data_IF_361610168638
#
_entry.id   IF_361610168638
#
_cell.length_a   1.000
_cell.length_b   1.000
_cell.length_c   1.000
_cell.angle_alpha   90.00
_cell.angle_beta   90.00
_cell.angle_gamma   90.00
#
_symmetry.space_group_name_H-M   'P 1'
#
loop_
_entity.id
_entity.type
_entity.pdbx_description
1 polymer ?
#
# COMPACT_ATOMS: atom_id res chain seq x y z
N UNK A 1 14.93 6.78 -15.29
CA UNK A 1 13.34 6.14 -16.47
C UNK A 1 14.01 4.79 -16.25
N UNK A 2 14.40 3.90 -15.00
CA UNK A 2 14.61 2.18 -14.92
C UNK A 2 12.82 1.59 -15.60
N UNK A 3 12.92 1.26 -17.21
CA UNK A 3 12.00 0.39 -17.25
C UNK A 3 12.15 -1.08 -16.44
N UNK A 4 11.58 -1.85 -15.37
CA UNK A 4 11.81 -2.75 -15.04
C UNK A 4 11.51 -3.67 -16.18
N UNK A 5 12.00 -4.34 -17.01
CA UNK A 5 11.76 -5.29 -18.59
C UNK A 5 11.42 -6.34 -17.29
N UNK A 6 10.53 -7.29 -17.07
CA UNK A 6 10.61 -8.23 -16.24
C UNK A 6 10.74 -9.20 -17.87
N UNK A 7 11.87 -9.67 -18.12
CA UNK A 7 12.49 -10.17 -18.95
C UNK A 7 12.04 -11.63 -18.77
N UNK A 8 10.53 -12.00 -19.57
CA UNK A 8 10.12 -13.45 -19.55
C UNK A 8 10.86 -14.03 -20.40
N UNK A 9 12.06 -14.62 -19.56
CA UNK A 9 13.04 -15.89 -20.39
C UNK A 9 12.57 -16.97 -19.12
N UNK A 10 11.85 -18.15 -19.43
CA UNK A 10 11.90 -19.58 -19.66
C UNK A 10 9.99 -19.80 -18.80
N UNK A 11 9.77 -20.23 -19.92
CA UNK A 11 9.02 -21.65 -20.13
C UNK A 11 7.54 -21.64 -19.00
N UNK A 12 6.74 -20.81 -19.20
CA UNK A 12 5.12 -21.33 -18.75
C UNK A 12 4.56 -20.98 -20.19
N UNK A 13 3.69 -21.93 -20.17
CA UNK A 13 2.60 -22.08 -21.22
C UNK A 13 1.83 -20.93 -21.23
N UNK A 14 1.24 -19.85 -22.51
CA UNK A 14 0.47 -18.50 -22.86
C UNK A 14 1.23 -17.74 -22.04
N UNK A 15 2.20 -16.36 -23.07
CA UNK A 15 2.37 -15.48 -22.99
C UNK A 15 0.95 -14.44 -22.82
N UNK A 16 -0.51 -14.70 -22.83
CA UNK A 16 -1.42 -14.11 -23.01
C UNK A 16 -1.63 -13.40 -21.14
N UNK A 17 -0.59 -12.78 -20.36
CA UNK A 17 -1.43 -12.42 -19.45
C UNK A 17 -1.75 -11.15 -19.82
N UNK A 18 -3.19 -10.86 -19.66
CA UNK A 18 -3.96 -9.63 -19.63
C UNK A 18 -3.54 -8.85 -19.04
N UNK A 19 -3.22 -8.87 -17.22
CA UNK A 19 -2.89 -8.27 -16.28
C UNK A 19 -1.52 -7.16 -16.73
N UNK A 20 -0.80 -7.79 -17.38
CA UNK A 20 0.32 -7.20 -17.87
C UNK A 20 0.67 -6.62 -18.99
N UNK A 21 -0.44 -6.55 -20.15
CA UNK A 21 -0.71 -5.93 -21.50
C UNK A 21 -0.55 -4.59 -21.19
N UNK A 22 -0.07 -3.73 -22.21
CA UNK A 22 -0.20 -2.09 -21.97
C UNK A 22 -1.87 -1.49 -21.94
N UNK A 23 -2.28 -0.70 -20.90
CA UNK A 23 -3.66 -0.85 -21.14
C UNK A 23 -4.01 0.06 -22.55
N UNK A 24 -5.36 -0.75 -23.17
CA UNK A 24 -6.09 0.48 -24.45
C UNK A 24 -6.31 1.10 -24.14
N UNK A 25 -6.74 2.30 -25.33
CA UNK A 25 -7.07 3.12 -24.89
C UNK A 25 -8.99 2.47 -25.31
N UNK A 26 -9.62 2.87 -24.41
CA UNK A 26 -11.63 2.48 -24.34
C UNK A 26 -12.46 3.49 -24.62
N UNK A 27 -13.03 3.73 -25.60
CA UNK A 27 -13.85 4.17 -25.44
C UNK A 27 -15.63 4.24 -24.52
N UNK A 28 -15.84 5.38 -24.62
CA UNK A 28 -16.98 5.12 -23.82
C UNK A 28 -18.14 4.48 -24.25
N UNK A 29 -18.74 4.44 -23.45
CA UNK A 29 -20.03 3.43 -24.25
C UNK A 29 -20.88 4.37 -24.67
N UNK A 30 -21.79 4.35 -25.78
CA UNK A 30 -22.71 5.30 -26.00
C UNK A 30 -24.00 5.23 -25.63
N UNK A 31 -24.66 6.19 -25.16
CA UNK A 31 -25.82 6.18 -24.44
C UNK A 31 -25.74 7.05 -23.17
N UNK A 32 -26.15 8.28 -22.93
CA UNK A 32 -26.77 9.14 -21.91
C UNK A 32 -25.71 10.02 -21.02
N UNK A 33 -26.14 11.14 -20.68
CA UNK A 33 -25.35 11.95 -20.22
C UNK A 33 -25.25 11.40 -18.78
N UNK A 34 -24.12 10.26 -18.27
CA UNK A 34 -23.37 10.39 -17.49
C UNK A 34 -22.00 11.06 -16.67
N UNK A 35 -22.67 11.60 -15.60
CA UNK A 35 -21.72 12.51 -15.13
C UNK A 35 -20.37 12.42 -14.68
N UNK A 36 -19.95 11.17 -14.29
CA UNK A 36 -18.72 10.56 -14.56
C UNK A 36 -18.29 9.59 -15.87
N UNK A 37 -17.39 9.51 -16.67
CA UNK A 37 -16.96 8.52 -17.25
C UNK A 37 -17.26 7.04 -16.72
N UNK A 38 -16.68 6.50 -15.76
CA UNK A 38 -16.95 5.54 -14.97
C UNK A 38 -18.87 4.84 -14.86
N UNK A 39 -19.32 6.21 -14.42
CA UNK A 39 -20.66 5.97 -14.30
C UNK A 39 -21.54 5.17 -15.80
N UNK A 40 -21.15 5.65 -17.06
CA UNK A 40 -21.36 5.09 -18.45
C UNK A 40 -21.31 3.45 -18.35
N UNK A 41 -20.06 3.20 -18.13
CA UNK A 41 -19.80 1.79 -18.14
C UNK A 41 -20.56 0.83 -16.95
N UNK A 42 -21.07 1.31 -15.66
CA UNK A 42 -21.21 0.45 -14.76
C UNK A 42 -23.08 1.02 -15.48
N UNK A 43 -23.76 2.05 -15.49
CA UNK A 43 -25.02 1.75 -16.54
C UNK A 43 -25.25 1.48 -17.37
N UNK A 44 -24.65 1.06 -18.76
CA UNK A 44 -24.52 -0.16 -19.53
C UNK A 44 -24.43 -1.80 -18.75
N UNK A 45 -23.40 -1.77 -17.97
CA UNK A 45 -23.69 -3.32 -17.41
C UNK A 45 -24.84 -3.64 -16.46
N UNK A 46 -25.42 -2.44 -15.58
CA UNK A 46 -26.85 -2.80 -15.14
C UNK A 46 -27.79 -2.61 -16.23
N UNK A 47 -27.55 -1.99 -17.20
CA UNK A 47 -28.93 -2.06 -18.49
C UNK A 47 -28.66 -3.21 -18.94
N UNK A 48 -28.00 -4.08 -19.37
CA UNK A 48 -27.61 -5.35 -19.92
C UNK A 48 -28.15 -6.10 -18.39
N UNK A 49 -27.92 -6.48 -17.52
CA UNK A 49 -28.57 -7.22 -16.40
C UNK A 49 -29.84 -7.36 -16.08
N UNK A 50 -30.95 -5.76 -16.85
CA UNK A 50 -32.09 -5.37 -16.42
C UNK A 50 -31.98 -4.81 -14.99
N UNK A 51 -30.84 -4.70 -14.19
CA UNK A 51 -31.23 -3.84 -12.74
C UNK A 51 -30.93 -2.52 -13.00
N UNK A 52 -31.39 -1.42 -12.30
CA UNK A 52 -31.50 -0.50 -12.07
C UNK A 52 -30.80 0.02 -10.85
N UNK A 53 -29.55 1.63 -10.48
CA UNK A 53 -29.20 1.77 -9.62
C UNK A 53 -30.49 2.07 -8.25
N UNK A 54 -29.38 1.76 -7.36
CA UNK A 54 -30.29 2.07 -5.91
C UNK A 54 -30.84 3.47 -6.29
N UNK A 55 -31.63 4.28 -5.36
CA UNK A 55 -31.76 5.49 -4.92
C UNK A 55 -30.62 5.85 -3.72
N UNK A 56 -30.69 7.14 -4.01
CA UNK A 56 -29.73 7.99 -2.68
C UNK A 56 -29.69 7.71 -1.59
N UNK A 57 -29.07 7.96 -0.73
CA UNK A 57 -29.00 7.41 0.86
C UNK A 57 -29.76 9.07 1.23
N UNK A 58 -30.11 8.43 2.37
CA UNK A 58 -31.05 9.57 3.12
C UNK A 58 -29.92 10.58 3.41
N UNK A 59 -30.13 12.21 3.45
CA UNK A 59 -29.01 12.99 3.91
C UNK A 59 -28.29 12.17 5.05
N UNK A 60 -28.92 12.38 6.06
CA UNK A 60 -28.73 11.66 7.14
C UNK A 60 -27.56 10.07 7.36
N UNK A 61 -28.25 9.83 6.71
CA UNK A 61 -27.28 8.33 6.08
C UNK A 61 -25.83 8.55 5.85
N UNK A 62 -26.08 9.60 4.71
CA UNK A 62 -25.38 9.72 3.32
C UNK A 62 -23.94 10.50 4.73
N UNK A 63 -24.62 11.44 5.47
CA UNK A 63 -23.24 11.99 6.25
C UNK A 63 -22.45 10.88 7.40
N UNK A 64 -23.76 10.35 7.71
CA UNK A 64 -23.08 9.15 8.80
C UNK A 64 -22.39 8.11 7.56
N UNK A 65 -22.45 8.09 6.44
CA UNK A 65 -21.24 7.08 6.22
C UNK A 65 -20.39 7.45 5.61
N UNK A 66 -20.08 9.55 5.20
CA UNK A 66 -19.08 10.30 4.51
C UNK A 66 -18.04 9.70 6.30
N UNK A 67 -18.66 10.00 7.62
CA UNK A 67 -17.89 10.43 8.70
C UNK A 67 -17.46 9.01 8.92
N UNK A 68 -18.02 7.80 9.21
CA UNK A 68 -17.21 6.63 9.26
C UNK A 68 -16.41 5.96 8.48
N UNK A 69 -16.22 6.23 7.09
CA UNK A 69 -15.84 6.43 5.77
C UNK A 69 -14.48 6.84 5.86
N UNK A 70 -14.08 8.04 5.85
CA UNK A 70 -12.91 9.40 5.82
C UNK A 70 -12.49 8.86 7.52
N UNK A 71 -13.20 9.52 8.67
CA UNK A 71 -12.59 9.81 9.95
C UNK A 71 -12.29 8.42 10.56
N UNK A 72 -13.41 7.44 10.37
CA UNK A 72 -13.36 6.62 11.64
C UNK A 72 -14.83 6.81 12.43
N UNK A 73 -15.31 8.13 12.52
CA UNK A 73 -16.18 8.64 13.94
C UNK A 73 -17.27 8.71 13.53
N UNK A 74 -18.14 9.21 14.49
CA UNK A 74 -19.74 9.40 13.95
C UNK A 74 -19.79 11.10 13.72
N UNK A 75 -20.28 11.80 13.10
CA UNK A 75 -20.76 12.80 12.76
C UNK A 75 -20.75 13.65 14.25
N UNK A 76 -20.95 14.79 14.29
CA UNK A 76 -22.31 15.50 15.88
C UNK A 76 -23.31 15.39 15.16
N UNK A 77 -24.11 15.76 16.29
CA UNK A 77 -25.45 15.82 15.97
C UNK A 77 -25.96 17.33 15.06
N UNK A 78 -25.31 18.04 15.41
CA UNK A 78 -25.87 19.52 14.65
C UNK A 78 -24.59 19.32 13.66
N UNK A 79 -24.11 19.23 13.19
CA UNK A 79 -23.62 18.70 11.64
C UNK A 79 -24.21 18.02 11.13
N UNK A 80 -24.81 16.53 11.31
CA UNK A 80 -26.56 16.01 11.13
C UNK A 80 -27.64 16.89 10.53
N UNK A 81 -27.60 17.93 11.76
CA UNK A 81 -28.95 18.43 11.50
C UNK A 81 -28.84 19.64 10.29
N UNK A 82 -27.26 20.28 10.16
CA UNK A 82 -26.85 21.38 9.36
C UNK A 82 -27.49 20.88 8.26
N UNK A 83 -26.68 19.81 7.59
CA UNK A 83 -26.56 18.98 6.21
C UNK A 83 -28.01 18.60 6.01
N UNK A 84 -28.77 17.92 6.73
CA UNK A 84 -29.81 17.48 6.46
C UNK A 84 -30.99 18.19 6.34
N UNK A 85 -30.44 19.49 6.79
CA UNK A 85 -31.63 20.49 6.12
C UNK A 85 -31.15 21.29 4.58
N UNK A 86 -30.47 21.29 4.49
CA UNK A 86 -30.07 22.05 3.12
C UNK A 86 -28.96 20.92 1.93
N UNK A 87 -29.30 19.39 2.17
CA UNK A 87 -28.51 19.03 1.42
C UNK A 87 -28.33 18.85 -0.55
N UNK A 88 -27.90 20.52 -0.79
CA UNK A 88 -27.06 20.35 -2.16
C UNK A 88 -26.04 19.75 -2.50
N UNK A 89 -26.05 19.48 -3.74
CA UNK A 89 -24.43 18.90 -4.23
C UNK A 89 -23.29 19.85 -3.41
N UNK A 90 -23.74 21.01 -3.38
CA UNK A 90 -22.66 22.17 -2.86
C UNK A 90 -22.04 21.76 -1.44
N UNK A 91 -23.35 21.93 -0.66
CA UNK A 91 -22.90 21.52 0.42
C UNK A 91 -22.51 20.07 0.38
N UNK A 92 -22.36 18.95 0.08
CA UNK A 92 -22.10 18.01 -0.17
C UNK A 92 -20.25 17.68 -0.05
N UNK A 93 -20.15 18.91 -1.03
CA UNK A 93 -18.31 19.04 -1.77
C UNK A 93 -17.94 19.48 -0.74
N UNK A 94 -18.27 20.60 0.24
CA UNK A 94 -17.88 21.01 1.03
C UNK A 94 -17.88 20.26 2.25
N UNK A 95 -18.50 19.51 2.46
CA UNK A 95 -18.87 18.86 4.05
C UNK A 95 -17.50 17.53 3.40
N UNK A 96 -17.29 17.03 2.00
CA UNK A 96 -16.51 15.83 1.72
C UNK A 96 -14.81 16.72 1.80
N UNK A 97 -14.73 18.37 1.72
CA UNK A 97 -13.54 18.99 1.62
C UNK A 97 -12.86 18.93 2.88
N UNK A 98 -13.86 19.76 4.07
CA UNK A 98 -13.51 19.30 5.10
C UNK A 98 -13.54 18.08 5.80
N UNK A 99 -13.92 16.81 5.48
CA UNK A 99 -13.44 15.90 6.03
C UNK A 99 -12.36 15.39 5.43
N UNK A 100 -12.06 15.88 4.31
CA UNK A 100 -10.46 15.62 3.99
C UNK A 100 -9.15 16.20 4.21
N UNK A 101 -9.83 17.24 4.55
CA UNK A 101 -8.70 18.10 5.36
C UNK A 101 -8.84 18.13 6.63
N UNK A 102 -9.10 17.26 7.42
CA UNK A 102 -9.39 16.34 8.69
C UNK A 102 -7.97 16.04 9.07
N UNK A 103 -6.60 16.34 10.03
CA UNK A 103 -6.03 15.22 10.39
C UNK A 103 -6.14 13.78 10.84
N UNK A 104 -7.29 14.16 11.27
CA UNK A 104 -8.10 12.18 11.21
C UNK A 104 -8.10 11.32 10.31
N UNK A 105 -8.44 12.15 9.05
CA UNK A 105 -8.21 11.54 7.80
C UNK A 105 -6.98 10.68 7.61
N UNK A 106 -5.74 11.35 7.83
CA UNK A 106 -4.82 10.53 7.68
C UNK A 106 -4.42 9.07 8.67
N UNK A 107 -5.21 9.87 10.30
CA UNK A 107 -5.25 8.74 11.57
C UNK A 107 -6.27 7.33 10.79
N UNK A 108 -7.41 7.75 10.07
CA UNK A 108 -8.04 6.97 9.13
C UNK A 108 -7.69 5.50 8.53
N UNK A 109 -7.15 6.41 7.57
CA UNK A 109 -6.53 5.68 6.09
C UNK A 109 -4.92 5.08 6.41
N UNK A 110 -4.60 5.82 6.56
CA UNK A 110 -2.94 5.15 7.22
C UNK A 110 -2.93 3.50 7.93
N UNK A 111 -4.40 3.40 9.26
CA UNK A 111 -4.55 2.21 9.13
C UNK A 111 -4.77 1.02 8.18
N UNK A 112 -5.27 1.43 7.03
CA UNK A 112 -5.34 0.59 5.81
C UNK A 112 -4.09 0.21 5.39
N UNK A 113 -3.47 1.21 5.40
CA UNK A 113 -1.96 1.01 4.44
C UNK A 113 -1.05 0.69 5.26
N UNK A 114 -0.73 0.25 6.96
CA UNK A 114 -0.21 -0.56 8.10
C UNK A 114 -0.38 -1.34 8.16
N UNK A 115 -1.76 -2.00 7.92
CA UNK A 115 -1.82 -3.27 7.35
C UNK A 115 -1.49 -3.88 6.09
N UNK A 116 -1.04 -3.21 4.98
CA UNK A 116 -0.65 -3.78 3.88
C UNK A 116 1.34 -3.70 4.56
N UNK A 117 1.62 -2.91 4.58
CA UNK A 117 3.13 -3.06 5.70
C UNK A 117 3.04 -3.96 6.23
N UNK A 118 2.22 -4.75 7.20
CA UNK A 118 2.23 -5.59 7.84
C UNK A 118 2.87 -4.47 9.39
N UNK A 119 2.38 -3.59 9.14
CA UNK A 119 3.19 -2.59 11.08
C UNK A 119 2.87 -3.27 12.01
N UNK A 120 3.76 -3.46 13.05
CA UNK A 120 3.83 -3.42 14.54
C UNK A 120 4.50 -3.43 15.16
N UNK A 121 3.99 -2.61 16.41
CA UNK A 121 5.28 -2.11 17.54
C UNK A 121 5.64 -3.60 18.52
N UNK A 122 5.49 -5.08 18.04
CA UNK A 122 6.65 -5.92 18.60
C UNK A 122 6.99 -6.20 17.03
N UNK A 123 8.21 -7.37 17.95
CA UNK A 123 8.68 -8.17 16.80
C UNK A 123 7.71 -9.24 16.00
N UNK A 124 6.69 -9.09 16.47
CA UNK A 124 5.63 -10.11 15.79
C UNK A 124 6.15 -11.50 15.93
N UNK A 125 7.48 -12.07 16.14
CA UNK A 125 7.99 -13.72 15.98
C UNK A 125 7.70 -14.08 17.47
N UNK A 126 8.71 -15.33 17.39
CA UNK A 126 8.56 -16.41 19.14
C UNK A 126 8.72 -15.18 20.26
N UNK A 127 10.12 -14.71 19.96
CA UNK A 127 10.34 -13.27 21.08
C UNK A 127 9.88 -11.99 20.87
N UNK A 128 8.86 -11.74 21.21
CA UNK A 128 7.46 -10.62 20.70
C UNK A 128 8.06 -9.62 21.91
N UNK A 129 9.84 -9.07 21.27
CA UNK A 129 9.67 -7.20 22.29
C UNK A 129 9.19 -6.31 21.89
N UNK A 130 8.63 -5.65 22.39
CA UNK A 130 8.57 -4.56 21.80
C UNK A 130 9.59 -3.23 21.41
N UNK A 131 9.11 -2.83 20.15
CA UNK A 131 9.45 -1.67 19.04
C UNK A 131 9.12 -0.47 19.18
N UNK A 132 10.09 -0.34 19.85
CA UNK A 132 9.14 1.61 21.04
C UNK A 132 9.95 2.52 19.96
N UNK A 133 10.60 2.49 19.07
CA UNK A 133 10.79 2.63 18.05
C UNK A 133 10.26 3.01 16.13
N UNK A 134 8.88 1.85 16.44
CA UNK A 134 8.08 2.04 14.77
C UNK A 134 7.36 3.61 14.80
N UNK A 135 6.99 3.76 15.68
CA UNK A 135 5.84 4.86 15.62
C UNK A 135 6.44 5.84 14.55
N UNK A 136 7.80 6.20 14.36
CA UNK A 136 7.93 7.09 13.07
C UNK A 136 7.31 6.84 11.62
N UNK A 137 7.32 5.76 11.61
CA UNK A 137 7.00 5.09 10.24
C UNK A 137 5.25 5.32 10.41
N UNK A 138 4.80 5.03 11.18
CA UNK A 138 3.55 5.00 11.06
C UNK A 138 2.79 6.94 11.23
N UNK A 139 3.49 7.55 11.92
CA UNK A 139 3.42 9.20 11.94
C UNK A 139 3.85 9.44 10.30
N UNK A 140 4.89 9.26 9.98
CA UNK A 140 5.20 9.52 8.25
C UNK A 140 3.78 9.08 7.24
N UNK A 141 3.21 8.03 7.55
CA UNK A 141 2.45 7.69 6.68
C UNK A 141 0.90 8.29 6.78
N UNK A 142 0.85 8.92 8.41
CA UNK A 142 -0.24 9.61 8.59
C UNK A 142 -0.16 11.21 8.07
N UNK A 143 1.09 11.43 7.82
CA UNK A 143 1.55 12.63 7.73
C UNK A 143 1.66 12.63 5.81
N UNK A 144 2.00 11.91 5.26
CA UNK A 144 2.11 12.13 3.46
C UNK A 144 0.66 11.76 3.59
N UNK A 145 -0.12 11.17 4.07
CA UNK A 145 -1.81 11.33 3.81
C UNK A 145 -2.78 12.61 3.69
N UNK A 146 -2.01 12.94 4.85
CA UNK A 146 -2.79 14.34 4.96
C UNK A 146 -2.12 15.26 4.01
N UNK A 147 -1.23 15.16 3.85
CA UNK A 147 -0.36 16.25 2.89
C UNK A 147 -0.76 16.10 1.00
N UNK A 148 -1.91 14.94 1.07
CA UNK A 148 -2.08 14.51 -0.10
C UNK A 148 -1.06 14.55 -1.36
N UNK A 149 0.00 13.07 -0.83
CA UNK A 149 1.14 13.24 -1.59
C UNK A 149 1.08 12.39 -2.38
N UNK A 150 1.12 12.40 -3.67
CA UNK A 150 1.45 11.39 -4.74
C UNK A 150 1.43 10.47 -4.60
N UNK A 151 0.77 9.25 -5.10
CA UNK A 151 0.52 8.01 -4.68
C UNK A 151 2.34 7.24 -5.41
N UNK A 152 2.61 7.81 -6.43
CA UNK A 152 4.01 7.43 -7.23
C UNK A 152 5.23 7.85 -6.16
N UNK A 153 5.19 8.95 -5.82
CA UNK A 153 6.20 9.54 -4.55
C UNK A 153 6.06 8.91 -3.47
N UNK A 154 4.71 8.36 -2.81
CA UNK A 154 4.72 7.59 -1.32
C UNK A 154 5.64 6.38 -1.73
N UNK A 155 5.08 5.84 -2.92
CA UNK A 155 5.64 4.31 -3.02
C UNK A 155 7.22 4.30 -3.18
N UNK A 156 7.54 5.08 -3.99
CA UNK A 156 9.24 5.67 -3.84
C UNK A 156 9.89 5.96 -2.56
N UNK A 157 9.33 6.53 -2.04
CA UNK A 157 9.76 6.75 -0.78
C UNK A 157 9.81 5.88 0.53
N UNK A 158 9.03 4.93 0.34
CA UNK A 158 8.93 3.99 1.08
C UNK A 158 9.50 2.64 0.72
N UNK A 159 10.22 2.51 -0.56
CA UNK A 159 11.22 1.36 -1.38
C UNK A 159 12.85 2.22 -0.79
N UNK A 160 12.71 3.54 -1.52
CA UNK A 160 14.19 4.32 -1.22
C UNK A 160 14.08 5.70 -0.61
N UNK A 161 13.40 5.98 0.06
CA UNK A 161 13.52 7.35 0.95
C UNK A 161 14.58 7.64 1.32
N UNK A 162 15.49 7.15 2.26
CA UNK A 162 16.88 7.11 2.58
C UNK A 162 17.61 7.32 1.57
N UNK A 163 17.52 7.28 0.64
CA UNK A 163 18.49 7.65 -0.69
C UNK A 163 17.91 8.83 -1.36
N UNK A 164 16.94 8.58 -1.77
CA UNK A 164 16.39 10.24 -2.23
C UNK A 164 16.39 11.45 -1.41
N UNK A 165 15.54 11.05 -0.25
CA UNK A 165 15.81 12.34 0.62
C UNK A 165 16.41 11.97 2.10
N UNK A 166 17.93 12.56 2.32
CA UNK A 166 18.18 12.13 3.60
C UNK A 166 17.73 12.42 4.38
N UNK A 167 17.95 11.87 5.86
CA UNK A 167 17.70 12.60 6.95
C UNK A 167 16.47 11.67 7.26
N UNK A 168 15.58 12.85 8.57
CA UNK A 168 14.94 12.08 9.45
C UNK A 168 13.21 11.29 8.41
N UNK A 169 13.22 12.21 7.82
CA UNK A 169 11.81 11.91 7.12
C UNK A 169 11.94 10.84 5.56
N UNK A 170 13.46 10.83 5.14
CA UNK A 170 13.12 9.57 4.32
C UNK A 170 13.81 8.42 5.03
N UNK A 171 14.56 8.44 6.31
CA UNK A 171 14.53 7.43 6.97
C UNK A 171 13.45 7.17 7.15
N UNK A 172 12.84 7.52 8.28
CA UNK A 172 11.34 7.30 8.36
C UNK A 172 10.16 6.41 7.37
N UNK A 173 10.27 7.02 6.43
CA UNK A 173 9.62 6.13 5.09
C UNK A 173 9.79 5.36 4.90
N UNK A 174 11.67 4.57 4.52
CA UNK A 174 11.82 3.49 4.88
C UNK A 174 11.45 2.38 5.58
N UNK A 175 10.91 2.81 7.06
CA UNK A 175 10.50 2.25 7.93
C UNK A 175 9.24 0.94 7.69
N UNK A 176 9.08 0.75 6.31
CA UNK A 176 8.39 0.35 5.41
C UNK A 176 8.54 -1.15 5.34
N UNK A 177 10.43 -1.28 4.88
CA UNK A 177 10.89 -2.13 4.65
C UNK A 177 11.65 -3.46 5.71
N UNK A 178 10.98 -2.49 7.31
CA UNK A 178 11.36 -3.41 8.61
C UNK A 178 10.16 -3.28 9.41
N UNK A 179 8.89 -3.19 8.75
CA UNK A 179 7.62 -2.62 9.21
C UNK A 179 6.93 -4.12 10.02
N UNK A 180 7.11 -5.48 8.81
CA UNK A 180 6.51 -6.79 9.42
C UNK A 180 7.54 -7.19 10.13
N UNK A 181 7.36 -8.94 10.26
CA UNK A 181 8.22 -9.57 11.53
C UNK A 181 10.02 -9.52 11.46
N UNK A 182 10.10 -9.55 12.83
CA UNK A 182 11.61 -9.50 13.12
C UNK A 182 11.82 -10.88 13.73
N UNK A 183 12.61 -11.96 13.32
CA UNK A 183 13.21 -12.85 13.78
C UNK A 183 14.54 -12.57 14.85
N UNK A 184 14.51 -12.25 16.02
CA UNK A 184 15.87 -12.43 17.12
C UNK A 184 16.39 -13.92 17.64
N UNK A 185 15.35 -14.74 17.23
CA UNK A 185 15.73 -16.12 17.75
C UNK A 185 16.47 -16.80 16.34
N UNK A 186 17.85 -16.32 16.61
CA UNK A 186 18.73 -17.02 15.61
C UNK A 186 19.66 -18.28 16.27
N UNK A 187 19.45 -19.46 15.36
CA UNK A 187 20.70 -20.25 15.35
C UNK A 187 21.75 -19.79 15.86
N UNK A 188 22.69 -20.95 16.21
CA UNK A 188 24.15 -20.91 16.43
C UNK A 188 24.79 -20.89 15.39
N UNK A 189 24.79 -21.91 14.49
CA UNK A 189 25.32 -22.34 13.38
C UNK A 189 25.41 -21.31 12.16
N UNK A 190 26.48 -21.16 11.16
CA UNK A 190 26.47 -20.00 10.36
C UNK A 190 25.13 -20.60 9.36
N UNK A 191 25.13 -21.63 8.78
CA UNK A 191 23.92 -21.85 8.24
C UNK A 191 22.15 -21.53 8.83
N UNK A 192 22.30 -21.56 10.05
CA UNK A 192 21.02 -21.20 10.34
C UNK A 192 21.05 -19.64 10.95
N UNK A 193 21.97 -18.84 10.60
CA UNK A 193 22.03 -17.73 10.75
C UNK A 193 21.58 -16.95 9.31
N UNK A 194 22.30 -17.59 8.07
CA UNK A 194 21.86 -17.65 6.86
C UNK A 194 20.79 -18.35 6.44
N UNK A 195 19.72 -19.21 6.71
CA UNK A 195 18.40 -19.39 6.56
C UNK A 195 17.78 -18.04 7.12
N UNK A 196 17.66 -17.57 7.92
CA UNK A 196 17.00 -16.68 8.90
C UNK A 196 16.66 -15.34 8.17
N UNK A 197 18.28 -15.39 7.66
CA UNK A 197 18.69 -13.85 7.18
C UNK A 197 17.86 -14.19 5.39
N UNK A 198 17.91 -15.22 4.98
CA UNK A 198 17.21 -15.44 3.75
C UNK A 198 15.71 -15.54 3.52
N UNK A 199 15.04 -15.75 4.89
CA UNK A 199 13.36 -15.77 5.33
C UNK A 199 13.56 -14.03 5.62
N UNK A 200 14.32 -13.22 6.28
CA UNK A 200 14.07 -12.25 6.28
C UNK A 200 13.65 -11.65 5.37
N UNK A 201 14.88 -11.40 3.96
CA UNK A 201 14.68 -11.08 2.80
C UNK A 201 13.63 -11.75 1.98
N UNK A 202 13.25 -12.65 2.03
CA UNK A 202 11.42 -13.09 1.55
C UNK A 202 10.63 -12.62 2.03
N UNK A 203 10.83 -12.10 3.02
CA UNK A 203 9.68 -11.34 3.68
C UNK A 203 9.42 -9.64 3.13
N UNK A 204 10.95 -9.43 3.30
CA UNK A 204 10.96 -7.81 2.70
C UNK A 204 10.33 -7.53 1.14
N UNK A 205 10.73 -8.90 0.38
CA UNK A 205 10.45 -9.07 -0.96
C UNK A 205 8.90 -9.05 -1.27
N UNK A 206 8.58 -10.42 -0.50
CA UNK A 206 7.35 -10.63 -0.39
C UNK A 206 6.46 -9.23 -0.30
N UNK A 207 6.67 -8.23 0.78
CA UNK A 207 5.89 -7.44 1.12
C UNK A 207 5.63 -5.99 -0.21
N UNK A 208 6.83 -5.87 -0.42
CA UNK A 208 6.83 -4.76 -1.47
C UNK A 208 6.23 -5.43 -2.24
N UNK A 209 6.52 -6.68 -3.18
CA UNK A 209 5.87 -7.22 -4.20
C UNK A 209 4.14 -7.45 -4.34
N UNK A 210 4.06 -7.81 -3.26
CA UNK A 210 2.55 -7.83 -3.10
C UNK A 210 1.80 -6.32 -2.74
N UNK A 211 2.64 -5.36 -1.88
CA UNK A 211 1.86 -4.11 -1.66
C UNK A 211 1.98 -3.37 -3.25
N UNK A 212 3.16 -3.22 -3.87
CA UNK A 212 3.24 -2.26 -5.17
C UNK A 212 2.78 -3.14 -6.38
N UNK A 213 2.80 -4.11 -6.58
CA UNK A 213 2.77 -4.71 -7.69
C UNK A 213 1.48 -5.56 -7.73
N UNK A 214 0.58 -6.18 -6.51
CA UNK A 214 -0.12 -7.18 -6.34
C UNK A 214 0.51 -8.17 -6.53
N UNK A 215 1.60 -8.75 -6.68
CA UNK A 215 2.13 -10.42 -7.24
C UNK A 215 2.94 -10.79 -5.88
N UNK A 216 2.34 -11.84 -6.27
CA UNK A 216 3.03 -13.25 -5.11
C UNK A 216 4.34 -13.86 -5.59
N UNK A 217 5.50 -13.15 -5.12
CA UNK A 217 6.26 -13.74 -5.92
C UNK A 217 7.17 -14.70 -5.19
N UNK A 218 7.14 -15.00 -3.69
CA UNK A 218 7.83 -16.02 -3.23
C UNK A 218 7.72 -17.14 -3.52
N UNK A 219 6.50 -17.97 -4.21
CA UNK A 219 7.13 -19.27 -5.17
C UNK A 219 8.22 -19.23 -5.60
N UNK A 220 8.64 -18.55 -6.59
CA UNK A 220 9.62 -18.28 -7.69
C UNK A 220 11.17 -18.17 -7.17
N UNK A 221 11.24 -18.41 -5.06
CA UNK A 221 12.42 -18.55 -4.37
C UNK A 221 12.70 -20.38 -4.68
N UNK A 222 12.14 -21.27 -4.62
CA UNK A 222 12.91 -22.36 -5.06
C UNK A 222 12.38 -22.56 -6.24
N UNK A 223 11.35 -22.42 -7.49
CA UNK A 223 11.56 -22.69 -8.70
C UNK A 223 10.82 -21.37 -9.13
N UNK A 224 10.60 -21.64 -10.71
CA UNK A 224 9.81 -20.02 -11.52
C UNK A 224 8.57 -20.28 -11.21
N UNK A 225 8.27 -19.11 -11.42
CA UNK A 225 6.54 -19.04 -10.29
C UNK A 225 5.51 -19.72 -11.17
N UNK A 226 4.74 -20.38 -10.56
CA UNK A 226 3.89 -21.24 -11.24
C UNK A 226 2.45 -20.86 -12.08
N UNK A 227 2.57 -20.19 -12.16
CA UNK A 227 1.44 -19.45 -13.13
C UNK A 227 1.92 -17.89 -13.67
N UNK A 228 2.68 -16.78 -13.23
CA UNK A 228 3.01 -15.72 -13.05
C UNK A 228 4.03 -15.62 -13.86
N UNK A 229 4.82 -14.60 -14.72
CA UNK A 229 5.92 -15.04 -15.46
C UNK A 229 7.42 -14.45 -14.87
N UNK A 230 7.47 -15.03 -13.55
CA UNK A 230 8.62 -14.49 -12.69
C UNK A 230 9.58 -15.67 -12.55
N UNK A 231 10.86 -16.08 -13.18
CA UNK A 231 12.01 -16.80 -13.04
C UNK A 231 12.72 -16.80 -11.68
N UNK A 232 13.35 -17.88 -11.16
CA UNK A 232 13.97 -17.45 -9.92
C UNK A 232 14.99 -17.00 -9.75
N UNK A 233 15.75 -16.56 -10.94
CA UNK A 233 16.96 -15.45 -11.34
C UNK A 233 16.16 -14.17 -10.71
N UNK A 234 14.85 -13.80 -11.70
CA UNK A 234 14.56 -12.73 -11.22
C UNK A 234 13.70 -12.08 -9.64
N UNK A 235 13.74 -13.23 -8.93
CA UNK A 235 13.00 -13.40 -7.13
C UNK A 235 14.36 -13.12 -6.58
N UNK A 236 15.65 -13.66 -6.95
CA UNK A 236 17.25 -13.67 -6.22
C UNK A 236 17.69 -12.38 -6.56
N UNK A 237 17.51 -11.21 -7.68
CA UNK A 237 17.52 -10.29 -8.18
C UNK A 237 16.68 -9.27 -7.32
N UNK A 238 15.43 -9.33 -7.22
CA UNK A 238 15.17 -8.30 -6.49
C UNK A 238 15.37 -8.37 -4.32
N UNK A 239 15.92 -10.02 -4.24
CA UNK A 239 16.23 -10.07 -2.94
C UNK A 239 17.61 -9.50 -2.73
N UNK A 240 18.60 -9.60 -3.94
CA UNK A 240 19.81 -8.72 -3.64
C UNK A 240 19.38 -7.41 -3.67
N UNK A 241 18.41 -6.72 -4.33
CA UNK A 241 18.15 -4.88 -4.03
C UNK A 241 18.05 -4.92 -2.22
N UNK A 242 17.25 -5.67 -1.55
CA UNK A 242 17.14 -5.50 0.00
C UNK A 242 18.06 -5.86 0.56
N UNK A 243 19.22 -6.80 0.34
CA UNK A 243 20.40 -7.70 0.72
C UNK A 243 21.14 -6.39 1.59
N UNK A 244 21.38 -5.55 1.18
CA UNK A 244 21.54 -4.29 2.51
C UNK A 244 20.58 -4.09 3.32
N UNK A 245 19.44 -4.16 3.40
CA UNK A 245 18.18 -3.71 4.55
C UNK A 245 18.84 -4.61 6.22
N UNK A 246 18.82 -4.19 7.48
CA UNK A 246 18.74 -4.74 8.21
C UNK A 246 17.89 -4.14 9.64
N UNK A 247 16.85 -4.90 10.15
CA UNK A 247 16.60 -4.63 11.42
C UNK A 247 17.34 -3.93 12.21
N UNK A 248 17.27 -2.17 12.95
CA UNK A 248 18.42 -1.77 13.43
C UNK A 248 17.76 -0.47 14.26
N UNK A 249 17.69 -0.15 16.09
CA UNK A 249 17.49 0.91 16.37
C UNK A 249 18.96 2.01 16.18
N UNK A 250 18.83 2.49 15.47
CA UNK A 250 19.87 4.14 15.35
C UNK A 250 19.20 4.74 16.55
N UNK A 251 19.92 5.57 17.08
CA UNK A 251 20.37 6.40 17.76
C UNK A 251 20.44 7.51 17.07
N UNK A 252 19.37 8.00 16.51
CA UNK A 252 19.43 8.94 15.49
C UNK A 252 18.87 8.11 14.21
N UNK A 253 17.67 9.25 13.76
CA UNK A 253 17.16 7.88 12.13
C UNK A 253 17.70 8.48 11.29
N UNK A 254 18.80 7.47 11.21
CA UNK A 254 19.51 7.03 9.73
C UNK A 254 18.93 5.79 9.05
N UNK A 255 19.14 5.75 7.83
CA UNK A 255 18.68 4.34 7.24
C UNK A 255 19.00 3.33 7.86
N UNK A 256 17.77 2.75 7.31
CA UNK A 256 17.80 0.64 7.65
C UNK A 256 18.57 -0.37 6.64
N UNK A 257 19.54 0.92 5.89
CA UNK A 257 20.66 -0.08 4.93
C UNK A 257 21.26 -0.06 5.69
N UNK A 258 22.25 -0.97 6.00
CA UNK A 258 23.52 -0.95 6.49
C UNK A 258 24.59 -1.30 5.06
N UNK A 259 25.93 -0.72 5.31
CA UNK A 259 26.83 -1.26 3.92
C UNK A 259 26.97 -3.04 4.14
N UNK A 260 26.70 -3.26 3.05
CA UNK A 260 27.35 -5.07 2.39
C UNK A 260 28.63 -5.00 3.24
N UNK A 261 29.17 -5.98 3.97
CA UNK A 261 30.15 -6.09 4.42
C UNK A 261 30.59 -7.24 3.56
N UNK A 262 32.00 -6.35 2.79
CA UNK A 262 32.96 -7.00 1.95
C UNK A 262 33.17 -7.85 2.69
#
# INVERSE_FOLDING_TARGET
>A
MAALLLLATGGVASEDWWSLQPLAKVDLPSGGMAKHPIDAFVQQRLAKAGLVSSPLAEPRTLVRRLHFDLLGLPPSPDTVAEFAANPTDSAYHQLIDRLLASPRYGERWARHWLDVARYGESNGFEYNEPRRNAWPYRDWVIDSLNADMPYDEFARMQVAGDILLPGREGAAAVGFLVAGTHNTVLGASPLMKNQARQDELGEIVGTVTQAFLGLTVQCARCHNHKTDPISTEEYYSMAALFAGVWHGAQHGMHSVRMPIPV
#
